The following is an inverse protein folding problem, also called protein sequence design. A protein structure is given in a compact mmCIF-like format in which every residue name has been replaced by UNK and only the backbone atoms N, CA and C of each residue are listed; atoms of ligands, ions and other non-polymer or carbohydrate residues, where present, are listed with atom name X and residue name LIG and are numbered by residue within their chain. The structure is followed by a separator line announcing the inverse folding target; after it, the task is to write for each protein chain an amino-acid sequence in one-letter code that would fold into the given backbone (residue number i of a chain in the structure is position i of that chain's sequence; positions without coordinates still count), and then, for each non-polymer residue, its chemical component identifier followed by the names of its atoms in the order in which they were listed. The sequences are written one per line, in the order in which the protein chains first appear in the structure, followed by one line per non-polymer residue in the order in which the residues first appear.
data_IF_170159235711
#
_entry.id   IF_170159235711
#
_cell.length_a   1.000
_cell.length_b   1.000
_cell.length_c   1.000
_cell.angle_alpha   90.00
_cell.angle_beta   90.00
_cell.angle_gamma   90.00
#
_symmetry.space_group_name_H-M   'P 1'
#
loop_
_entity.id
_entity.type
_entity.pdbx_description
1 polymer ?
#
# COMPACT_ATOMS: atom_id res chain seq x y z
N UNK A 1 23.91 8.93 10.33
CA UNK A 1 23.76 8.18 9.55
C UNK A 1 22.12 7.54 9.80
N UNK A 2 21.01 7.77 8.73
CA UNK A 2 19.52 7.79 8.83
C UNK A 2 19.42 6.72 8.60
N UNK A 3 18.18 5.94 9.15
CA UNK A 3 17.85 4.67 8.32
C UNK A 3 17.16 4.49 7.10
N UNK A 4 17.66 5.77 6.37
CA UNK A 4 17.99 5.84 4.95
C UNK A 4 19.17 5.05 4.33
N UNK A 5 20.24 5.61 5.09
CA UNK A 5 21.85 5.05 4.75
C UNK A 5 22.32 3.62 4.97
N UNK A 6 21.15 2.72 5.97
CA UNK A 6 21.63 1.34 5.88
C UNK A 6 21.02 0.73 4.82
N UNK A 7 19.94 1.56 4.03
CA UNK A 7 19.86 0.33 2.15
C UNK A 7 20.60 0.63 1.60
N UNK A 8 22.01 1.00 1.62
CA UNK A 8 23.05 1.29 0.77
C UNK A 8 22.37 0.99 -0.52
N UNK A 9 21.56 1.79 -1.45
CA UNK A 9 21.05 1.68 -2.36
C UNK A 9 21.45 3.97 -2.93
N UNK A 10 22.23 3.66 -4.16
CA UNK A 10 22.29 5.02 -4.76
C UNK A 10 21.49 5.07 -5.63
N UNK A 11 21.29 6.79 -5.21
CA UNK A 11 20.08 7.36 -6.14
C UNK A 11 20.18 7.26 -7.81
N UNK A 12 19.37 7.04 -8.32
CA UNK A 12 19.66 7.35 -10.17
C UNK A 12 18.63 8.51 -10.35
N UNK A 13 19.31 9.42 -11.23
CA UNK A 13 18.56 10.41 -11.59
C UNK A 13 17.37 10.49 -12.33
N UNK A 14 16.01 11.25 -12.12
CA UNK A 14 15.05 10.90 -12.96
C UNK A 14 15.71 11.48 -14.46
N UNK A 15 14.91 10.50 -15.79
CA UNK A 15 14.56 11.04 -16.66
C UNK A 15 13.63 12.03 -17.19
N UNK A 16 14.00 13.15 -16.93
CA UNK A 16 13.38 14.39 -17.29
C UNK A 16 12.00 14.26 -18.17
N UNK A 17 12.44 13.68 -19.25
CA UNK A 17 11.24 13.26 -20.66
C UNK A 17 10.08 12.86 -19.56
N UNK A 18 10.22 11.43 -18.66
CA UNK A 18 9.56 10.65 -18.42
C UNK A 18 8.90 11.37 -17.22
N UNK A 19 9.69 12.46 -16.40
CA UNK A 19 8.89 12.92 -14.84
C UNK A 19 7.54 14.03 -15.65
N UNK A 20 8.01 14.15 -16.79
CA UNK A 20 7.08 15.85 -17.35
C UNK A 20 6.20 14.95 -18.12
N UNK A 21 6.03 14.09 -18.49
CA UNK A 21 5.30 13.07 -20.26
C UNK A 21 3.48 13.36 -19.54
N UNK A 22 3.24 12.91 -17.90
CA UNK A 22 1.80 13.19 -17.85
C UNK A 22 1.40 13.92 -16.89
N UNK A 23 2.64 14.82 -16.50
CA UNK A 23 2.52 16.04 -14.88
C UNK A 23 2.88 17.14 -15.50
N UNK A 24 3.03 17.74 -16.73
CA UNK A 24 3.86 19.33 -17.03
C UNK A 24 2.37 19.97 -18.14
N UNK A 25 1.78 21.18 -17.20
CA UNK A 25 0.16 21.45 -18.01
C UNK A 25 -0.37 20.79 -17.98
N UNK A 26 -0.35 19.59 -17.24
CA UNK A 26 -1.49 18.80 -17.03
C UNK A 26 -2.33 19.06 -16.03
N UNK A 27 -4.12 18.53 -15.87
CA UNK A 27 -4.58 18.16 -14.65
C UNK A 27 -4.19 17.10 -14.00
N UNK A 28 -3.65 16.85 -12.58
CA UNK A 28 -3.19 15.68 -12.34
C UNK A 28 -4.12 15.48 -11.12
N UNK A 29 -4.91 14.40 -10.87
CA UNK A 29 -5.85 13.92 -9.74
C UNK A 29 -4.88 12.62 -8.59
N UNK A 30 -4.81 12.95 -7.13
CA UNK A 30 -4.02 12.04 -6.64
C UNK A 30 -5.19 11.49 -6.09
N UNK A 31 -5.84 10.47 -5.93
CA UNK A 31 -6.33 9.54 -4.96
C UNK A 31 -5.29 9.48 -3.82
N UNK A 32 -6.34 9.07 -2.40
CA UNK A 32 -5.09 8.81 -1.11
C UNK A 32 -4.57 9.79 -0.63
N UNK A 33 -4.30 11.39 -1.45
CA UNK A 33 -3.16 12.18 -1.24
C UNK A 33 -2.87 12.45 -0.01
N UNK A 34 -3.32 12.72 0.90
CA UNK A 34 -2.67 12.31 2.63
C UNK A 34 -1.97 11.57 2.70
N UNK A 35 -1.95 10.37 1.85
CA UNK A 35 -0.82 9.21 2.55
C UNK A 35 0.35 9.45 2.27
N UNK A 36 1.10 8.69 2.73
CA UNK A 36 2.69 8.56 2.62
C UNK A 36 3.33 8.31 0.97
N UNK A 37 2.42 7.78 -0.10
CA UNK A 37 2.88 7.68 -1.36
C UNK A 37 2.19 9.27 -1.97
N UNK A 38 1.15 9.04 -1.95
CA UNK A 38 -0.18 10.01 -2.48
C UNK A 38 0.65 11.33 -2.28
N UNK A 39 0.71 11.99 -1.04
CA UNK A 39 1.17 13.45 -0.51
C UNK A 39 2.82 13.47 -1.21
N UNK A 40 3.69 12.61 -1.45
CA UNK A 40 5.28 12.89 -2.07
C UNK A 40 4.74 12.80 -3.73
N UNK A 41 4.21 12.21 -4.15
CA UNK A 41 3.15 11.96 -5.52
C UNK A 41 3.06 13.58 -5.58
N UNK A 42 1.93 14.38 -5.19
CA UNK A 42 1.92 15.65 -4.84
C UNK A 42 3.06 16.42 -4.79
N UNK A 43 4.23 16.19 -3.96
CA UNK A 43 5.21 17.06 -3.71
C UNK A 43 6.01 17.35 -5.36
N UNK A 44 6.35 16.03 -5.68
CA UNK A 44 6.70 15.95 -6.69
C UNK A 44 6.50 16.27 -8.05
N UNK A 45 5.64 15.88 -8.18
CA UNK A 45 4.31 16.84 -9.34
C UNK A 45 4.41 18.12 -9.36
N UNK A 46 4.05 18.64 -7.86
CA UNK A 46 4.15 19.84 -8.15
C UNK A 46 5.33 20.73 -8.99
N UNK A 47 6.73 20.44 -8.35
CA UNK A 47 8.01 20.82 -9.06
C UNK A 47 7.79 20.31 -9.82
N UNK A 48 6.93 19.64 -11.19
CA UNK A 48 7.00 19.53 -12.44
C UNK A 48 5.51 20.76 -13.44
N UNK A 49 5.37 21.63 -12.64
CA UNK A 49 4.64 22.57 -13.22
C UNK A 49 3.40 22.14 -13.87
N UNK A 50 2.50 21.13 -13.49
CA UNK A 50 1.54 20.76 -13.54
C UNK A 50 0.09 22.11 -13.83
N UNK A 51 -0.74 22.06 -14.64
CA UNK A 51 -2.09 22.86 -14.26
C UNK A 51 -2.61 23.09 -13.27
N UNK A 52 -3.10 22.08 -12.88
CA UNK A 52 -3.49 21.92 -11.59
C UNK A 52 -3.26 20.84 -10.73
N UNK A 53 -3.45 20.60 -8.97
CA UNK A 53 -3.30 19.67 -8.43
C UNK A 53 -4.72 18.98 -7.56
N UNK A 54 -5.34 17.99 -8.50
CA UNK A 54 -6.42 17.40 -7.55
C UNK A 54 -6.44 16.78 -6.88
N UNK A 55 -6.49 16.53 -5.43
CA UNK A 55 -6.40 16.10 -4.17
C UNK A 55 -7.58 15.34 -3.47
N UNK A 56 -7.36 14.00 -3.82
CA UNK A 56 -8.82 13.37 -3.70
C UNK A 56 -8.44 12.30 -2.16
N UNK A 57 -9.07 12.29 -1.21
CA UNK A 57 -8.47 12.14 -0.04
C UNK A 57 -9.67 11.71 1.13
N UNK A 58 -10.01 11.14 1.42
CA UNK A 58 -11.38 10.64 2.81
C UNK A 58 -11.17 10.96 3.64
N UNK A 59 -9.75 10.99 4.48
CA UNK A 59 -9.05 11.33 5.63
C UNK A 59 -9.00 13.34 5.54
N UNK A 60 -10.04 13.75 6.57
CA UNK A 60 -10.58 15.44 6.31
C UNK A 60 -8.98 15.83 6.91
N UNK A 61 -8.56 15.46 7.89
CA UNK A 61 -7.45 15.84 8.58
C UNK A 61 -5.98 15.51 7.44
N UNK A 62 -5.75 14.85 6.97
CA UNK A 62 -4.85 14.37 6.10
C UNK A 62 -4.54 15.22 4.88
N UNK A 63 -6.19 15.63 4.09
CA UNK A 63 -6.44 16.68 3.30
C UNK A 63 -5.90 17.61 3.73
N UNK A 64 -6.41 18.32 4.84
CA UNK A 64 -5.93 19.93 5.64
C UNK A 64 -4.51 19.79 5.44
N UNK A 65 -3.90 19.08 5.96
CA UNK A 65 -2.47 18.82 6.04
C UNK A 65 -1.57 19.08 4.63
N UNK A 66 -2.20 18.40 3.70
CA UNK A 66 -1.09 18.03 2.52
C UNK A 66 -1.72 19.27 1.39
N UNK A 67 -2.88 20.03 1.81
CA UNK A 67 -3.12 21.29 0.81
C UNK A 67 -2.52 22.19 1.66
N UNK A 68 -1.91 22.46 2.74
CA UNK A 68 -1.77 23.80 3.24
C UNK A 68 0.15 23.62 2.54
N UNK A 69 0.74 22.21 3.03
CA UNK A 69 1.93 22.28 2.65
C UNK A 69 1.99 22.66 1.12
N UNK A 70 1.05 21.86 0.30
CA UNK A 70 1.34 22.47 -0.83
C UNK A 70 1.58 23.87 -1.31
N UNK A 71 0.13 24.46 -0.63
CA UNK A 71 0.33 25.95 -0.98
C UNK A 71 1.02 26.33 -0.52
N UNK A 72 1.97 26.47 0.48
CA UNK A 72 2.93 27.09 1.03
C UNK A 72 3.82 26.75 0.05
N UNK A 73 4.31 25.60 -0.02
CA UNK A 73 5.49 25.22 -1.13
C UNK A 73 5.33 25.91 -2.46
N UNK A 74 4.10 25.60 -2.95
CA UNK A 74 3.50 26.58 -4.55
C UNK A 74 4.24 28.09 -4.23
N UNK A 75 3.82 28.73 -3.07
CA UNK A 75 4.43 30.24 -2.53
C UNK A 75 5.83 30.36 -2.59
N UNK A 76 6.24 29.69 -2.46
CA UNK A 76 7.43 29.83 -1.87
C UNK A 76 8.16 29.66 -2.97
N UNK A 77 8.08 28.64 -4.21
CA UNK A 77 8.64 28.24 -5.29
C UNK A 77 8.26 29.06 -6.42
N UNK A 78 7.30 30.07 -6.18
CA UNK A 78 6.59 30.47 -7.35
C UNK A 78 6.14 29.72 -8.46
N UNK A 79 5.50 28.52 -7.98
CA UNK A 79 4.55 27.99 -9.12
C UNK A 79 3.53 28.30 -9.47
N UNK A 80 2.66 28.78 -10.78
CA UNK A 80 1.34 28.84 -10.37
C UNK A 80 0.92 27.92 -10.15
N UNK A 81 0.45 26.83 -9.86
CA UNK A 81 -0.54 25.77 -9.91
C UNK A 81 -2.04 26.15 -8.87
N UNK A 82 -2.64 25.56 -9.46
CA UNK A 82 -3.91 25.45 -8.91
C UNK A 82 -4.28 24.25 -7.83
N UNK A 83 -4.70 24.60 -6.51
CA UNK A 83 -4.45 23.61 -5.62
C UNK A 83 -5.83 22.98 -5.26
N UNK A 84 -6.45 21.44 -5.61
CA UNK A 84 -8.03 21.69 -5.37
C UNK A 84 -8.11 20.41 -4.34
N UNK A 85 -8.56 20.39 -3.03
CA UNK A 85 -8.92 19.19 -1.91
C UNK A 85 -10.53 19.08 -2.10
N UNK A 86 -10.41 18.02 -2.57
CA UNK A 86 -11.60 17.08 -2.62
C UNK A 86 -11.73 16.40 -1.61
N UNK A 87 -12.49 16.36 -0.45
CA UNK A 87 -12.88 15.59 0.45
C UNK A 87 -13.92 14.13 -0.19
N UNK A 88 -13.63 13.23 -0.23
CA UNK A 88 -14.28 12.05 -0.82
C UNK A 88 -13.54 10.55 -0.39
N UNK A 89 -14.31 9.78 -0.48
CA UNK A 89 -14.10 8.43 -0.99
C UNK A 89 -14.34 7.88 -2.22
N UNK A 90 -13.56 6.95 -2.34
CA UNK A 90 -13.62 6.19 -3.82
C UNK A 90 -14.58 5.05 -3.54
N UNK A 91 -15.07 5.16 -2.78
CA UNK A 91 -16.38 3.96 -2.80
C UNK A 91 -17.65 4.96 -3.34
N UNK A 92 -17.36 6.01 -3.64
CA UNK A 92 -18.60 7.29 -3.55
C UNK A 92 -18.66 7.51 -5.55
N UNK A 93 -19.16 6.71 -6.32
CA UNK A 93 -18.99 6.86 -7.91
C UNK A 93 -19.06 8.01 -8.37
N UNK A 94 -20.33 8.59 -7.79
CA UNK A 94 -21.15 10.01 -8.58
C UNK A 94 -20.23 10.89 -7.92
N UNK A 95 -19.76 10.97 -7.03
CA UNK A 95 -18.76 12.10 -6.29
C UNK A 95 -17.50 11.88 -7.67
N UNK A 96 -16.54 10.98 -7.52
CA UNK A 96 -15.38 10.48 -8.56
C UNK A 96 -15.83 11.15 -9.74
N UNK A 97 -17.30 10.64 -10.23
CA UNK A 97 -17.24 11.05 -11.76
C UNK A 97 -17.27 12.35 -11.31
N UNK A 98 -18.23 13.44 -10.47
CA UNK A 98 -18.57 14.59 -11.21
C UNK A 98 -16.83 15.42 -10.67
N UNK A 99 -16.20 15.40 -9.33
CA UNK A 99 -14.65 15.63 -9.48
C UNK A 99 -13.62 15.19 -10.96
N UNK A 100 -13.90 14.27 -11.55
CA UNK A 100 -12.99 14.20 -12.89
C UNK A 100 -13.48 15.05 -14.01
N UNK A 101 -14.54 14.84 -14.45
CA UNK A 101 -15.27 15.64 -15.04
C UNK A 101 -15.76 17.53 -14.75
N UNK A 102 -15.55 18.17 -13.49
CA UNK A 102 -15.96 19.31 -13.19
C UNK A 102 -14.15 20.17 -13.91
N UNK A 103 -12.92 18.95 -13.35
CA UNK A 103 -11.42 19.65 -13.62
C UNK A 103 -11.11 19.23 -14.53
N UNK A 104 -11.70 18.18 -15.35
CA UNK A 104 -11.38 17.62 -16.68
C UNK A 104 -9.73 16.89 -16.31
N UNK A 105 -9.97 16.05 -15.66
CA UNK A 105 -8.62 15.64 -14.94
C UNK A 105 -8.01 14.89 -16.40
N UNK A 106 -6.44 14.71 -16.27
CA UNK A 106 -6.04 14.39 -17.85
C UNK A 106 -5.10 12.61 -17.16
N UNK A 107 -4.94 13.03 -15.89
CA UNK A 107 -3.65 12.00 -15.36
C UNK A 107 -4.47 11.64 -13.75
N UNK A 108 -4.54 10.21 -13.50
CA UNK A 108 -4.88 10.05 -12.02
C UNK A 108 -3.64 9.42 -11.80
N UNK A 109 -3.29 9.02 -10.59
CA UNK A 109 -2.20 8.41 -9.87
C UNK A 109 -3.37 7.97 -8.52
N UNK A 110 -4.16 6.47 -8.64
CA UNK A 110 -4.74 5.92 -7.53
C UNK A 110 -4.10 5.42 -6.65
N UNK A 111 -3.87 5.87 -5.30
CA UNK A 111 -2.95 5.58 -3.94
C UNK A 111 -3.73 5.47 -2.62
N UNK A 112 -5.22 5.66 -3.20
CA UNK A 112 -6.56 5.41 -2.32
C UNK A 112 -6.08 3.72 -1.84
N UNK A 113 -5.61 3.37 -0.70
CA UNK A 113 -6.01 1.49 -0.22
C UNK A 113 -5.80 1.36 0.95
N UNK A 114 -6.85 0.61 1.67
CA UNK A 114 -6.28 -0.22 2.43
C UNK A 114 -5.18 -0.76 2.85
N UNK A 115 -4.09 -0.62 3.45
CA UNK A 115 -2.43 -1.41 3.01
C UNK A 115 -2.32 -2.16 4.65
N UNK A 116 -2.52 -1.87 5.39
CA UNK A 116 -2.31 -2.82 6.77
C UNK A 116 -3.08 -4.23 6.80
N UNK A 117 -2.05 -5.49 6.53
CA UNK A 117 -2.44 -6.51 6.38
C UNK A 117 -3.59 -6.75 7.24
N UNK A 118 -2.97 -6.69 8.43
CA UNK A 118 -3.78 -7.54 10.09
C UNK A 118 -4.87 -6.97 9.81
N UNK A 119 -5.05 -5.80 9.25
CA UNK A 119 -6.03 -4.77 9.65
C UNK A 119 -7.07 -5.49 8.74
N UNK A 120 -7.18 -5.36 7.34
CA UNK A 120 -7.95 -5.98 6.54
C UNK A 120 -7.80 -7.30 6.31
N UNK A 121 -7.27 -8.04 7.06
CA UNK A 121 -7.51 -9.42 7.18
C UNK A 121 -8.34 -9.67 8.20
N UNK A 122 -8.78 -8.63 9.14
CA UNK A 122 -10.01 -8.83 10.25
C UNK A 122 -10.56 -7.92 9.51
N UNK A 123 -11.01 -7.08 8.80
CA UNK A 123 -12.28 -6.07 8.23
C UNK A 123 -12.20 -6.38 6.21
N UNK A 124 -12.46 -7.48 6.69
CA UNK A 124 -12.54 -8.07 4.91
C UNK A 124 -13.04 -7.23 3.81
N UNK A 125 -15.00 -7.49 4.25
CA UNK A 125 -15.90 -7.20 3.03
C UNK A 125 -15.21 -5.48 3.12
N UNK A 126 -14.67 -4.56 4.47
CA UNK A 126 -14.40 -3.09 3.94
C UNK A 126 -13.04 -3.12 3.02
N UNK A 127 -11.96 -4.07 3.49
CA UNK A 127 -10.64 -3.74 2.08
C UNK A 127 -10.95 -4.42 0.62
N UNK A 128 -12.21 -5.27 1.01
CA UNK A 128 -12.39 -5.54 -0.82
C UNK A 128 -13.29 -4.44 -1.21
N UNK A 129 -14.27 -3.80 -0.39
CA UNK A 129 -15.14 -2.69 -1.23
C UNK A 129 -14.13 -1.45 -1.43
N UNK A 130 -13.04 -0.88 -0.37
CA UNK A 130 -12.05 0.35 -1.13
C UNK A 130 -11.15 -0.35 -1.76
N UNK A 131 -10.59 -1.17 -1.82
CA UNK A 131 -9.40 -1.76 -2.82
C UNK A 131 -9.72 -2.31 -3.90
N UNK A 132 -10.96 -3.12 -4.26
CA UNK A 132 -11.32 -3.51 -5.38
C UNK A 132 -12.58 -2.67 -5.67
N UNK A 133 -14.01 -2.20 -5.45
CA UNK A 133 -14.40 -1.52 -6.15
C UNK A 133 -13.93 -0.53 -6.13
N UNK A 134 -13.50 0.10 -5.26
CA UNK A 134 -13.40 1.96 -5.21
C UNK A 134 -12.11 1.95 -6.64
N UNK A 135 -11.66 0.86 -6.70
CA UNK A 135 -10.30 0.71 -7.59
C UNK A 135 -10.98 0.69 -9.31
N UNK A 136 -12.27 -0.23 -9.12
CA UNK A 136 -13.51 -0.16 -10.16
C UNK A 136 -13.98 1.28 -10.51
N UNK A 137 -14.46 2.21 -9.62
CA UNK A 137 -15.16 3.01 -9.40
C UNK A 137 -14.34 4.10 -10.55
N UNK A 138 -12.71 4.71 -9.85
CA UNK A 138 -12.02 5.38 -9.95
C UNK A 138 -11.67 5.17 -11.59
N UNK A 139 -11.65 3.83 -11.81
CA UNK A 139 -10.82 3.51 -13.17
C UNK A 139 -11.76 3.84 -14.26
N UNK A 140 -13.44 3.15 -14.01
CA UNK A 140 -13.84 3.29 -15.05
C UNK A 140 -14.76 4.79 -15.13
N UNK A 141 -14.61 5.48 -13.93
CA UNK A 141 -15.06 6.65 -14.24
C UNK A 141 -13.55 7.61 -15.16
N UNK A 142 -12.56 7.61 -15.20
CA UNK A 142 -11.28 7.51 -15.60
C UNK A 142 -12.22 7.33 -17.14
N UNK A 143 -11.92 5.99 -17.15
CA UNK A 143 -11.68 5.93 -18.63
C UNK A 143 -13.40 6.43 -19.54
N UNK A 144 -14.31 6.46 -19.07
CA UNK A 144 -16.00 6.97 -19.51
C UNK A 144 -15.43 8.94 -19.58
N UNK A 145 -15.09 9.22 -18.84
CA UNK A 145 -14.37 11.07 -18.74
C UNK A 145 -13.31 11.13 -19.92
N UNK A 146 -12.53 10.02 -20.61
CA UNK A 146 -11.38 10.31 -21.55
C UNK A 146 -10.03 10.87 -20.91
N UNK A 147 -10.01 10.60 -19.57
CA UNK A 147 -8.71 10.59 -18.81
C UNK A 147 -7.77 9.95 -19.12
N UNK A 148 -5.85 10.95 -19.81
CA UNK A 148 -5.32 10.07 -20.80
C UNK A 148 -4.77 9.21 -20.30
N UNK A 149 -4.46 8.92 -19.13
CA UNK A 149 -3.37 8.00 -17.99
C UNK A 149 -4.03 8.01 -16.52
N UNK A 150 -4.11 6.24 -16.08
CA UNK A 150 -4.37 6.05 -15.04
C UNK A 150 -3.25 5.39 -14.54
N UNK A 151 -2.58 5.46 -13.22
CA UNK A 151 -1.75 4.51 -12.43
C UNK A 151 -1.86 4.12 -11.38
N UNK A 152 -2.16 2.92 -11.11
CA UNK A 152 -2.41 2.11 -9.95
C UNK A 152 -0.96 1.95 -9.30
N UNK A 153 -1.39 2.05 -7.96
CA UNK A 153 0.02 2.43 -7.12
C UNK A 153 -0.36 0.73 -6.62
N UNK A 154 0.32 -0.29 -6.78
CA UNK A 154 0.14 -1.80 -6.33
C UNK A 154 1.46 -2.26 -5.17
N UNK A 155 1.56 -3.39 -4.86
CA UNK A 155 2.35 -4.20 -4.12
C UNK A 155 2.95 -4.99 -4.47
N UNK A 156 3.60 -5.87 -3.90
CA UNK A 156 4.65 -7.12 -4.16
C UNK A 156 3.44 -7.73 -3.33
N UNK A 157 2.89 -7.37 -2.55
CA UNK A 157 1.98 -8.40 -1.64
C UNK A 157 0.71 -8.81 -2.51
N UNK A 158 0.94 -8.35 -3.66
CA UNK A 158 -0.19 -8.83 -5.16
C UNK A 158 0.08 -9.70 -5.98
N UNK A 159 1.62 -10.18 -5.08
CA UNK A 159 2.53 -11.40 -5.99
C UNK A 159 1.77 -12.83 -5.16
N UNK A 160 1.22 -13.92 -5.68
CA UNK A 160 0.82 -14.96 -4.95
C UNK A 160 0.28 -14.76 -3.70
N UNK A 161 -0.74 -13.77 -3.63
CA UNK A 161 -1.32 -13.02 -2.17
C UNK A 161 -1.75 -14.27 -1.37
N UNK A 162 -1.11 -14.06 -0.22
CA UNK A 162 -1.57 -14.68 1.33
C UNK A 162 -2.36 -14.48 2.27
N UNK A 163 -2.61 -13.51 2.00
CA UNK A 163 -3.68 -12.51 2.70
C UNK A 163 -5.05 -11.90 1.76
N UNK A 164 -5.91 -11.32 2.43
CA UNK A 164 -6.59 -10.43 1.89
C UNK A 164 -6.63 -9.52 1.19
N UNK A 165 -5.48 -8.61 2.07
CA UNK A 165 -4.70 -7.27 1.51
C UNK A 165 -4.36 -7.56 -0.03
N UNK A 166 -3.55 -8.44 0.40
CA UNK A 166 -2.47 -8.67 -1.51
C UNK A 166 -3.83 -9.59 -2.44
N UNK A 167 -4.85 -10.11 -1.83
CA UNK A 167 -5.82 -10.34 -2.90
C UNK A 167 -6.27 -9.32 -3.39
N UNK A 168 -7.04 -8.37 -2.45
CA UNK A 168 -7.36 -7.29 -3.15
C UNK A 168 -7.07 -6.33 -4.00
N UNK A 169 -5.73 -6.24 -4.02
CA UNK A 169 -4.59 -5.18 -4.72
C UNK A 169 -4.23 -5.96 -5.86
N UNK A 170 -4.08 -7.09 -6.16
CA UNK A 170 -4.29 -8.10 -7.27
C UNK A 170 -5.51 -8.42 -8.22
N UNK A 171 -6.75 -8.34 -7.43
CA UNK A 171 -7.82 -7.96 -8.45
C UNK A 171 -8.29 -6.37 -8.86
N UNK A 172 -7.41 -5.31 -8.04
CA UNK A 172 -7.38 -4.26 -8.49
C UNK A 172 -6.39 -4.32 -9.85
N UNK A 173 -5.54 -4.85 -9.90
CA UNK A 173 -4.62 -5.04 -11.12
C UNK A 173 -5.49 -5.58 -12.49
N UNK A 174 -6.28 -6.62 -11.68
CA UNK A 174 -6.97 -7.69 -13.07
C UNK A 174 -8.21 -6.41 -13.56
N UNK A 175 -8.96 -5.78 -12.90
CA UNK A 175 -9.61 -4.61 -12.84
C UNK A 175 -8.83 -3.51 -13.90
N UNK A 176 -7.71 -3.03 -13.99
CA UNK A 176 -7.03 -2.17 -14.68
C UNK A 176 -6.72 -3.00 -16.15
N UNK A 177 -6.21 -4.01 -15.71
CA UNK A 177 -5.66 -4.67 -16.87
C UNK A 177 -6.99 -5.18 -17.92
N UNK A 178 -8.21 -5.59 -17.49
CA UNK A 178 -9.35 -5.91 -18.20
C UNK A 178 -9.76 -4.32 -19.07
N UNK A 179 -9.78 -3.39 -18.44
CA UNK A 179 -9.90 -2.53 -18.46
C UNK A 179 -9.29 -1.48 -19.59
N UNK A 180 -7.79 -1.78 -19.83
CA UNK A 180 -6.98 -1.73 -21.06
C UNK A 180 -6.88 -2.63 -22.00
N UNK A 181 -7.54 -3.69 -22.25
CA UNK A 181 -7.86 -4.59 -22.85
C UNK A 181 -9.54 -3.88 -24.01
N UNK A 182 -9.83 -3.50 -23.48
CA UNK A 182 -10.88 -2.62 -24.16
C UNK A 182 -10.98 -1.48 -24.98
N UNK A 183 -11.09 -0.79 -26.16
CA UNK A 183 -10.89 0.12 -26.59
C UNK A 183 -11.26 1.49 -25.84
N UNK A 184 -10.04 2.20 -25.42
CA UNK A 184 -10.17 2.99 -24.93
C UNK A 184 -9.17 4.25 -24.89
N UNK A 185 -9.31 5.71 -24.51
CA UNK A 185 -8.32 6.80 -25.10
C UNK A 185 -7.36 6.60 -23.59
N UNK A 186 -7.84 6.05 -22.73
CA UNK A 186 -7.49 5.80 -21.25
C UNK A 186 -5.96 5.00 -21.36
N UNK A 187 -4.59 5.13 -20.68
CA UNK A 187 -3.71 4.23 -20.90
C UNK A 187 -3.45 3.78 -19.14
N UNK A 188 -4.33 2.73 -19.33
CA UNK A 188 -4.24 2.09 -17.66
C UNK A 188 -2.57 1.20 -17.20
N UNK A 189 -1.97 1.21 -16.22
CA UNK A 189 -1.14 0.93 -15.77
C UNK A 189 -1.27 0.85 -14.52
N UNK A 190 -0.12 -0.31 -13.72
CA UNK A 190 -0.30 -0.58 -12.71
C UNK A 190 1.88 -0.75 -11.90
N UNK A 191 1.88 -0.22 -11.04
CA UNK A 191 3.33 -0.45 -10.58
C UNK A 191 3.61 -0.95 -8.78
N UNK A 192 4.30 -1.86 -9.53
CA UNK A 192 4.39 -2.51 -7.76
C UNK A 192 6.01 -2.19 -7.49
N UNK A 193 5.81 -1.86 -6.17
CA UNK A 193 7.02 -2.23 -4.81
C UNK A 193 6.46 -2.72 -3.68
N UNK A 194 7.90 -2.83 -3.08
CA UNK A 194 7.61 -3.29 -1.58
C UNK A 194 7.69 -2.12 -0.50
N UNK A 195 8.05 -2.59 0.40
CA UNK A 195 8.22 -1.28 1.53
C UNK A 195 8.44 -0.38 1.08
N UNK A 196 8.14 0.88 1.97
CA UNK A 196 8.84 2.33 2.14
C UNK A 196 9.63 2.58 3.25
N UNK A 197 10.28 2.80 3.46
CA UNK A 197 10.78 3.25 4.71
C UNK A 197 9.98 4.60 5.53
N UNK A 198 9.70 4.51 6.88
CA UNK A 198 8.89 5.55 7.08
C UNK A 198 7.20 6.45 6.90
N UNK A 199 7.13 4.91 5.86
CA UNK A 199 5.55 4.97 6.02
C UNK A 199 4.78 5.46 6.93
N UNK A 200 3.62 5.13 7.06
CA UNK A 200 2.23 5.34 8.51
C UNK A 200 2.35 3.89 8.66
N UNK A 201 2.44 3.61 9.89
CA UNK A 201 2.38 2.26 10.39
C UNK A 201 3.26 0.73 9.87
N UNK A 202 4.35 1.67 9.54
CA UNK A 202 5.66 0.91 9.28
C UNK A 202 6.52 0.42 10.28
N UNK A 203 7.33 -0.63 10.19
CA UNK A 203 8.01 -1.01 11.12
C UNK A 203 9.38 -0.50 12.00
N UNK A 204 9.79 0.62 10.86
CA UNK A 204 10.84 1.40 11.16
C UNK A 204 9.96 2.70 12.32
N UNK A 205 8.84 2.86 11.79
CA UNK A 205 7.89 3.69 12.68
C UNK A 205 7.94 3.05 14.48
N UNK A 206 7.38 1.77 13.96
CA UNK A 206 7.00 1.41 15.18
C UNK A 206 8.32 0.52 16.18
N UNK A 207 9.21 0.57 15.57
CA UNK A 207 10.94 0.14 16.12
C UNK A 207 11.32 1.34 16.96
N UNK A 208 11.24 3.01 16.51
CA UNK A 208 11.41 3.99 17.08
C UNK A 208 10.31 4.24 18.13
N UNK A 209 9.22 4.07 18.07
CA UNK A 209 8.33 4.10 19.22
C UNK A 209 8.24 3.53 20.36
N UNK A 210 9.26 1.97 20.40
CA UNK A 210 9.61 1.09 21.21
C UNK A 210 10.77 1.45 21.24
N UNK A 211 11.99 2.08 20.96
CA UNK A 211 13.05 2.17 21.37
C UNK A 211 12.82 3.46 22.59
N UNK A 212 11.89 4.42 22.01
CA UNK A 212 11.19 5.99 22.62
C UNK A 212 10.48 5.28 24.08
N UNK A 213 10.05 4.08 24.02
CA UNK A 213 9.39 3.42 25.08
C UNK A 213 10.36 2.77 26.14
N UNK A 214 11.52 2.39 25.95
CA UNK A 214 12.90 1.76 26.40
C UNK A 214 12.49 0.03 26.22
N UNK A 215 11.73 -0.11 24.79
CA UNK A 215 11.81 -1.71 24.35
C UNK A 215 10.57 -2.20 24.79
N UNK A 216 10.22 -3.89 24.76
CA UNK A 216 10.82 -4.27 23.24
C UNK A 216 10.81 -4.11 22.31
N UNK A 217 11.85 -4.17 21.44
CA UNK A 217 11.47 -3.87 19.95
C UNK A 217 11.00 -5.80 19.29
N UNK A 218 9.90 -5.78 18.66
CA UNK A 218 9.24 -6.54 18.40
C UNK A 218 9.28 -7.25 16.78
N UNK A 219 9.88 -8.15 16.93
CA UNK A 219 10.25 -8.90 15.55
C UNK A 219 9.54 -10.09 15.22
N UNK A 220 8.63 -10.01 13.95
CA UNK A 220 7.98 -11.29 14.23
C UNK A 220 8.84 -12.70 14.02
N UNK A 221 9.71 -12.71 13.24
CA UNK A 221 10.42 -13.60 12.87
C UNK A 221 12.15 -13.16 12.43
N UNK A 222 13.11 -14.57 12.92
CA UNK A 222 14.42 -14.48 13.34
C UNK A 222 14.78 -14.01 11.76
N UNK A 223 14.28 -14.56 10.66
CA UNK A 223 14.50 -14.61 9.36
C UNK A 223 13.37 -13.88 8.32
N UNK A 224 12.98 -13.17 8.77
CA UNK A 224 11.83 -12.65 8.35
C UNK A 224 12.73 -11.32 7.00
N UNK A 225 12.11 -11.07 6.13
CA UNK A 225 12.92 -10.02 5.22
C UNK A 225 12.07 -9.67 4.55
N UNK A 226 12.20 -8.10 3.74
CA UNK A 226 11.40 -7.15 3.78
C UNK A 226 12.42 -6.20 2.16
N UNK A 227 11.61 -6.23 1.23
CA UNK A 227 12.40 -4.96 0.40
C UNK A 227 11.72 -3.69 0.94
N UNK A 228 12.93 -3.06 0.61
CA UNK A 228 12.44 -1.54 1.12
C UNK A 228 13.46 -0.50 0.08
N UNK A 229 12.32 0.56 0.03
CA UNK A 229 12.81 1.74 -0.54
C UNK A 229 12.59 3.35 -0.04
N UNK A 230 13.45 4.14 -0.51
CA UNK A 230 12.50 5.55 0.04
C UNK A 230 11.46 5.70 -0.30
N UNK A 231 10.40 6.93 0.55
CA UNK A 231 9.20 7.23 -0.26
C UNK A 231 9.45 7.85 -1.58
N UNK A 232 10.59 8.94 -1.24
CA UNK A 232 10.86 10.06 -2.75
C UNK A 232 11.28 9.11 -4.07
N UNK A 233 12.31 8.07 -3.60
CA UNK A 233 12.40 6.96 -4.72
C UNK A 233 11.25 6.28 -5.31
N UNK A 234 10.29 5.73 -4.76
CA UNK A 234 9.35 5.09 -4.78
C UNK A 234 8.45 6.39 -5.88
N UNK A 235 8.49 7.53 -5.17
CA UNK A 235 7.13 7.94 -6.14
C UNK A 235 7.86 8.85 -7.54
N UNK A 236 9.12 9.58 -7.22
CA UNK A 236 9.63 9.33 -8.69
C UNK A 236 9.64 8.20 -9.79
N UNK A 237 10.03 7.23 -8.94
CA UNK A 237 9.90 6.01 -10.36
C UNK A 237 8.58 5.53 -10.40
N UNK A 238 7.24 5.80 -9.99
CA UNK A 238 5.94 5.80 -10.13
C UNK A 238 5.33 6.55 -11.37
N UNK A 239 6.20 7.90 -11.29
CA UNK A 239 5.87 9.11 -11.94
C UNK A 239 6.32 8.55 -13.89
N UNK A 240 7.98 7.95 -13.50
CA UNK A 240 8.57 7.36 -14.80
C UNK A 240 7.94 6.36 -15.16
N UNK A 241 7.76 5.28 -14.69
CA UNK A 241 6.86 4.07 -14.61
C UNK A 241 5.77 4.38 -15.61
N UNK A 242 4.67 5.21 -15.43
CA UNK A 242 3.69 5.12 -15.70
C UNK A 242 3.92 6.10 -17.14
N UNK A 243 4.48 6.79 -17.12
CA UNK A 243 5.12 7.26 -18.46
C UNK A 243 5.66 6.75 -19.79
N UNK A 244 6.19 5.45 -19.11
CA UNK A 244 6.46 4.39 -20.30
C UNK A 244 5.24 3.61 -20.46
N UNK A 245 3.49 3.63 -19.98
CA UNK A 245 3.20 2.84 -20.38
C UNK A 245 2.28 2.33 -21.57
N UNK A 246 1.79 1.66 -22.07
CA UNK A 246 1.40 1.51 -23.28
C UNK A 246 -0.09 0.81 -23.29
N UNK A 247 -0.48 0.26 -22.03
CA UNK A 247 -1.75 -0.09 -21.48
C UNK A 247 -1.91 -1.55 -21.29
N UNK A 248 -2.55 -1.30 -19.89
CA UNK A 248 -2.26 -2.91 -19.06
C UNK A 248 -1.06 -2.99 -18.38
N UNK A 249 0.10 -2.42 -18.52
CA UNK A 249 1.55 -2.91 -18.21
C UNK A 249 1.55 -3.13 -16.73
N UNK A 250 2.28 -3.94 -16.02
CA UNK A 250 2.37 -4.02 -14.90
C UNK A 250 4.01 -3.70 -14.54
N UNK A 251 4.44 -2.93 -13.77
CA UNK A 251 5.98 -1.86 -13.56
C UNK A 251 6.24 -3.27 -12.35
N UNK A 252 7.16 -3.01 -12.27
CA UNK A 252 8.07 -3.61 -11.25
C UNK A 252 8.91 -2.97 -10.68
N UNK A 253 9.28 -1.77 -9.51
CA UNK A 253 10.70 -1.47 -9.19
C UNK A 253 11.59 -1.94 -8.67
N UNK A 254 12.94 -1.93 -8.95
CA UNK A 254 14.09 -2.30 -9.11
C UNK A 254 14.23 -2.30 -6.96
N UNK A 255 13.54 -3.29 -6.18
CA UNK A 255 13.96 -2.85 -5.05
C UNK A 255 15.07 -3.55 -3.98
N UNK A 256 16.35 -3.88 -5.11
CA UNK A 256 17.47 -4.03 -4.63
C UNK A 256 17.76 -5.41 -4.05
N UNK A 257 18.75 -5.46 -3.25
CA UNK A 257 18.55 -6.42 -1.78
C UNK A 257 17.46 -6.36 -0.97
N UNK A 258 16.69 -7.70 -0.49
CA UNK A 258 16.10 -7.77 0.84
C UNK A 258 17.24 -7.17 1.99
N UNK A 259 16.14 -7.11 3.01
CA UNK A 259 16.80 -6.49 4.47
C UNK A 259 16.09 -7.43 5.31
N UNK A 260 16.87 -7.69 6.30
CA UNK A 260 16.33 -8.51 7.45
C UNK A 260 15.70 -7.64 8.73
N UNK A 261 14.78 -8.12 8.71
CA UNK A 261 14.26 -7.17 10.04
C UNK A 261 14.62 -6.96 11.07
N UNK A 262 15.36 -8.36 11.64
CA UNK A 262 16.45 -8.57 12.69
C UNK A 262 17.40 -7.48 12.77
N UNK A 263 17.84 -7.65 11.53
CA UNK A 263 19.23 -6.82 11.48
C UNK A 263 18.94 -4.74 11.41
N UNK A 264 17.69 -4.56 10.73
CA UNK A 264 17.38 -3.23 10.82
C UNK A 264 16.46 -2.85 12.05
N UNK A 265 16.11 -3.77 13.08
CA UNK A 265 15.97 -3.72 14.85
C UNK A 265 17.17 -3.50 15.37
N UNK A 266 18.39 -4.32 14.97
CA UNK A 266 19.86 -3.77 15.97
C UNK A 266 20.11 -2.74 15.60
N UNK A 267 20.24 -2.56 14.10
CA UNK A 267 20.66 -1.45 13.71
C UNK A 267 20.53 0.30 14.23
N UNK A 268 18.67 0.03 14.21
CA UNK A 268 18.55 1.11 14.45
C UNK A 268 18.52 1.23 16.46
N UNK A 269 18.12 0.03 17.21
CA UNK A 269 18.93 0.42 18.80
C UNK A 269 20.02 0.99 18.65
N UNK A 270 21.29 0.37 17.82
CA UNK A 270 22.28 1.15 17.71
C UNK A 270 22.84 2.59 17.31
N UNK A 271 22.09 2.93 16.31
CA UNK A 271 21.77 4.00 15.90
C UNK A 271 21.16 5.31 17.16
N UNK A 272 20.67 4.86 17.62
CA UNK A 272 20.15 5.94 19.19
C UNK A 272 21.50 5.39 20.40
N UNK A 273 22.47 4.88 19.90
CA UNK A 273 23.56 4.49 20.82
C UNK A 273 23.13 3.71 21.95
N UNK A 274 22.36 2.71 21.74
CA UNK A 274 21.98 1.85 22.78
C UNK A 274 22.48 0.74 22.40
N UNK A 275 22.49 -0.13 23.28
CA UNK A 275 22.86 -2.16 22.89
C UNK A 275 21.74 -2.89 22.57
N UNK A 276 21.52 -3.40 21.82
CA UNK A 276 20.42 -4.62 21.88
C UNK A 276 21.00 -5.65 22.65
N UNK A 277 20.15 -6.37 23.15
CA UNK A 277 19.47 -8.10 23.91
C UNK A 277 18.57 -8.44 23.46
N UNK A 278 18.63 -10.13 23.35
CA UNK A 278 17.49 -11.01 23.21
C UNK A 278 17.17 -11.45 24.20
N UNK A 279 15.83 -11.41 24.07
CA UNK A 279 14.63 -12.23 24.73
C UNK A 279 13.63 -13.30 24.35
N UNK A 280 13.91 -14.54 24.98
CA UNK A 280 13.15 -14.89 24.37
C UNK A 280 11.25 -14.63 24.45
N UNK A 281 10.53 -14.96 23.74
CA UNK A 281 9.08 -14.58 23.54
C UNK A 281 7.85 -15.03 24.34
N UNK A 282 8.38 -15.44 25.12
CA UNK A 282 7.03 -16.28 26.07
C UNK A 282 6.46 -15.62 27.42
N UNK A 283 7.69 -14.80 27.96
CA UNK A 283 7.19 -13.90 29.03
C UNK A 283 6.83 -12.86 28.90
N UNK A 284 6.24 -11.95 28.26
CA UNK A 284 5.73 -11.00 28.44
C UNK A 284 4.49 -10.08 27.24
N UNK A 285 3.72 -10.90 27.79
CA UNK A 285 2.00 -10.67 28.13
C UNK A 285 1.78 -9.79 29.34
N UNK A 286 1.65 -8.58 28.82
CA UNK A 286 1.06 -7.47 30.83
C UNK A 286 2.19 -7.09 31.79
N UNK A 287 2.72 -6.25 31.50
CA UNK A 287 2.82 -4.86 32.82
C UNK A 287 3.98 -4.97 33.39
N UNK A 288 4.95 -6.17 33.37
CA UNK A 288 6.25 -5.97 34.41
C UNK A 288 6.90 -5.28 33.61
N UNK A 289 7.25 -4.64 35.04
CA UNK A 289 8.72 -3.28 35.38
C UNK A 289 9.84 -3.61 35.34
N UNK A 290 10.19 -5.23 35.70
CA UNK A 290 11.36 -5.78 35.76
C UNK A 290 12.07 -6.93 34.58
N UNK A 291 13.10 -6.73 33.81
CA UNK A 291 13.58 -7.62 33.12
C UNK A 291 13.76 -9.29 33.99
N UNK A 292 13.58 -10.09 33.48
CA UNK A 292 14.01 -11.49 34.58
C UNK A 292 15.06 -12.00 34.32
N UNK A 293 15.60 -12.15 35.29
CA UNK A 293 17.01 -12.50 35.51
C UNK A 293 17.00 -14.32 35.55
N UNK A 294 17.75 -14.56 34.81
CA UNK A 294 18.03 -16.17 34.50
C UNK A 294 19.03 -16.48 34.87
N UNK A 295 19.02 -17.37 35.73
CA UNK A 295 19.75 -18.34 36.19
C UNK A 295 20.56 -19.51 35.46
N UNK A 296 21.25 -19.98 34.81
CA UNK A 296 21.29 -20.93 34.60
C UNK A 296 21.33 -21.03 32.60
N UNK A 297 22.88 -21.27 32.53
CA UNK A 297 23.26 -22.08 30.98
C UNK A 297 23.03 -22.04 29.71
N UNK A 298 23.37 -20.91 29.14
CA UNK A 298 24.04 -21.29 27.78
C UNK A 298 24.12 -19.80 26.94
N UNK A 299 25.20 -19.61 26.42
CA UNK A 299 25.18 -18.54 25.08
C UNK A 299 24.78 -17.28 25.66
N UNK A 300 26.18 -16.78 26.13
CA UNK A 300 25.59 -15.23 25.97
C UNK A 300 24.66 -14.24 26.01
N UNK A 301 23.39 -14.22 27.13
CA UNK A 301 22.60 -12.89 27.20
C UNK A 301 23.73 -11.32 27.74
N UNK A 302 24.38 -10.99 26.65
CA UNK A 302 24.73 -9.49 26.81
C UNK A 302 24.19 -9.09 27.70
N UNK A 303 24.60 -8.16 28.62
CA UNK A 303 23.72 -7.20 29.62
C UNK A 303 23.69 -5.64 28.14
N UNK A 304 22.14 -5.07 27.97
CA UNK A 304 22.05 -4.61 26.84
C UNK A 304 21.44 -3.46 27.49
N UNK A 305 21.04 -2.73 26.55
CA UNK A 305 20.40 -1.22 26.78
C UNK A 305 18.24 -1.75 26.55
N UNK A 306 18.06 -2.41 25.56
CA UNK A 306 17.24 -2.41 24.89
C UNK A 306 16.97 -3.85 24.42
N UNK A 307 15.69 -4.63 24.72
CA UNK A 307 15.03 -6.11 24.58
C UNK A 307 14.87 -6.11 23.66
N UNK A 308 15.34 -7.51 22.29
CA UNK A 308 14.49 -7.68 21.62
C UNK A 308 13.71 -9.23 21.13
N UNK A 309 12.48 -8.85 20.94
CA UNK A 309 11.58 -10.33 20.97
C UNK A 309 11.33 -10.37 19.91
N UNK A 310 10.94 -11.62 19.83
CA UNK A 310 10.33 -12.51 18.75
C UNK A 310 9.17 -13.09 18.63
N UNK A 311 7.83 -12.40 18.26
CA UNK A 311 6.42 -12.47 18.34
C UNK A 311 5.84 -13.36 17.50
N UNK A 312 6.53 -14.39 16.82
CA UNK A 312 5.48 -15.41 15.78
C UNK A 312 5.09 -14.24 14.18
N UNK A 313 5.04 -14.65 13.74
CA UNK A 313 4.34 -14.56 12.26
C UNK A 313 3.08 -13.88 12.50
N UNK A 314 2.66 -12.47 11.91
CA UNK A 314 1.23 -12.08 12.00
C UNK A 314 0.49 -13.01 11.16
N UNK A 315 -1.52 -13.12 11.39
CA UNK A 315 -1.78 -13.60 10.09
C UNK A 315 -1.52 -12.63 9.07
N UNK A 316 -0.85 -13.64 7.65
CA UNK A 316 -1.52 -12.95 6.73
C UNK A 316 0.17 -12.68 6.30
N UNK A 317 1.69 -12.70 7.28
CA UNK A 317 2.61 -12.29 6.59
C UNK A 317 3.18 -13.41 6.29
N UNK A 318 3.81 -13.30 4.83
CA UNK A 318 4.93 -14.02 4.45
C UNK A 318 6.32 -14.28 5.16
N UNK A 319 7.46 -14.94 5.09
CA UNK A 319 8.34 -15.10 5.65
C UNK A 319 9.64 -13.88 4.83
N UNK A 320 9.27 -14.20 3.17
CA UNK A 320 9.82 -13.61 2.45
C UNK A 320 8.89 -13.06 0.93
N UNK A 321 8.90 -12.34 0.65
CA UNK A 321 8.31 -11.34 -0.31
C UNK A 321 8.85 -11.86 -1.40
N UNK A 322 7.65 -11.65 -2.49
CA UNK A 322 8.22 -12.13 -3.90
C UNK A 322 8.04 -10.52 -5.60
N UNK A 323 8.42 -10.09 -5.97
CA UNK A 323 7.84 -8.55 -6.66
C UNK A 323 7.35 -9.31 -8.16
N UNK A 324 7.28 -10.51 -8.23
CA UNK A 324 6.79 -11.48 -9.55
C UNK A 324 6.59 -12.18 -9.86
N UNK A 325 5.54 -12.71 -10.54
CA UNK A 325 5.28 -14.16 -10.80
C UNK A 325 6.01 -14.40 -12.03
N UNK A 326 6.86 -15.97 -11.55
CA UNK A 326 7.74 -16.41 -12.92
C UNK A 326 8.98 -15.64 -12.77
N UNK A 327 10.20 -16.03 -14.04
CA UNK A 327 11.85 -15.32 -13.65
C UNK A 327 12.23 -14.81 -14.78
N UNK A 328 10.91 -14.03 -15.58
CA UNK A 328 11.70 -13.06 -16.68
C UNK A 328 10.69 -11.80 -16.96
N UNK A 329 11.61 -10.76 -15.90
CA UNK A 329 11.03 -9.30 -15.88
C UNK A 329 11.60 -8.83 -17.15
N UNK A 330 11.22 -8.12 -18.08
CA UNK A 330 11.90 -7.42 -19.31
C UNK A 330 11.91 -6.03 -18.95
N UNK A 331 12.91 -5.60 -19.55
CA UNK A 331 14.32 -4.19 -18.93
C UNK A 331 13.18 -3.27 -19.36
N UNK A 332 13.21 -1.85 -18.76
CA UNK A 332 12.29 -0.83 -19.74
C UNK A 332 13.67 0.13 -19.87
N UNK A 333 13.66 1.59 -20.64
CA UNK A 333 14.62 2.35 -20.83
C UNK A 333 15.16 3.06 -19.38
N UNK A 334 14.49 2.70 -18.20
CA UNK A 334 14.77 3.29 -17.15
C UNK A 334 15.65 2.08 -16.49
N UNK A 335 16.33 2.48 -15.88
CA UNK A 335 17.32 0.74 -14.96
C UNK A 335 16.92 0.12 -13.99
N UNK A 336 15.85 1.10 -13.61
CA UNK A 336 15.12 0.87 -11.73
C UNK A 336 14.18 0.40 -12.19
N UNK A 337 13.65 0.31 -13.34
CA UNK A 337 11.91 0.32 -13.50
C UNK A 337 12.13 -1.58 -14.79
N UNK A 338 11.13 -2.31 -14.30
CA UNK A 338 11.16 -3.55 -15.17
C UNK A 338 9.22 -3.85 -15.64
N UNK A 339 9.18 -4.69 -16.26
CA UNK A 339 7.75 -5.00 -16.44
C UNK A 339 7.49 -6.38 -16.42
N UNK A 340 6.61 -6.94 -16.21
CA UNK A 340 6.23 -8.15 -15.57
C UNK A 340 5.00 -8.69 -16.70
N UNK A 341 5.03 -10.14 -17.06
CA UNK A 341 3.87 -10.34 -17.70
C UNK A 341 2.63 -11.34 -16.73
N UNK A 342 1.43 -10.78 -16.61
CA UNK A 342 1.13 -11.43 -15.61
C UNK A 342 -0.53 -12.07 -16.21
N UNK A 343 -1.16 -12.90 -15.94
CA UNK A 343 -2.20 -13.23 -15.86
C UNK A 343 -3.09 -12.15 -16.11
N UNK A 344 -3.96 -12.35 -16.94
CA UNK A 344 -5.07 -10.95 -16.64
C UNK A 344 -6.16 -11.52 -17.38
N UNK A 345 -7.36 -10.90 -17.49
CA UNK A 345 -8.89 -11.45 -17.90
C UNK A 345 -9.57 -10.50 -18.79
N UNK A 346 -10.64 -10.29 -19.79
CA UNK A 346 -11.23 -9.56 -20.09
C UNK A 346 -12.38 -8.95 -19.46
N UNK A 347 -12.84 -8.00 -19.84
CA UNK A 347 -14.26 -7.25 -18.69
C UNK A 347 -15.46 -8.13 -18.83
N UNK A 348 -15.48 -8.63 -19.73
CA UNK A 348 -16.77 -10.35 -20.44
C UNK A 348 -16.06 -11.01 -19.10
N UNK A 349 -14.99 -11.46 -18.59
CA UNK A 349 -15.03 -12.32 -18.08
C UNK A 349 -14.69 -12.02 -16.31
N UNK A 350 -14.26 -10.91 -16.35
CA UNK A 350 -14.20 -10.38 -14.69
C UNK A 350 -15.69 -9.94 -14.04
N UNK A 351 -16.43 -8.90 -14.72
CA UNK A 351 -17.62 -8.29 -14.13
C UNK A 351 -18.78 -9.49 -13.48
N UNK A 352 -18.45 -10.60 -14.53
CA UNK A 352 -19.74 -11.68 -13.67
C UNK A 352 -19.47 -11.79 -12.07
N UNK A 353 -17.88 -11.90 -11.89
CA UNK A 353 -17.22 -12.50 -10.43
C UNK A 353 -16.98 -11.11 -9.83
N UNK A 354 -16.73 -9.94 -10.18
CA UNK A 354 -16.80 -8.87 -9.42
C UNK A 354 -18.17 -8.42 -8.87
N UNK A 355 -19.34 -8.55 -10.26
CA UNK A 355 -20.73 -8.54 -8.91
C UNK A 355 -21.16 -9.64 -7.91
N UNK A 356 -20.83 -11.41 -8.01
CA UNK A 356 -20.84 -11.82 -7.22
C UNK A 356 -19.82 -11.96 -6.02
N UNK A 357 -18.99 -11.07 -6.29
CA UNK A 357 -18.27 -10.56 -4.94
C UNK A 357 -18.88 -9.53 -4.21
N UNK A 358 -19.48 -8.57 -5.15
CA UNK A 358 -19.73 -7.56 -4.29
C UNK A 358 -21.22 -8.11 -3.56
N UNK A 359 -22.35 -9.23 -4.47
CA UNK A 359 -23.39 -9.61 -3.76
C UNK A 359 -23.31 -10.33 -2.62
N UNK A 360 -21.95 -10.98 -2.37
CA UNK A 360 -21.18 -11.68 -1.39
C UNK A 360 -20.94 -10.75 -0.22
N UNK A 361 -20.29 -9.64 -0.73
CA UNK A 361 -19.93 -8.42 0.79
C UNK A 361 -21.49 -7.70 1.43
N UNK A 362 -22.30 -7.64 0.13
CA UNK A 362 -23.64 -7.04 0.95
C UNK A 362 -24.28 -8.14 1.77
N UNK A 363 -24.11 -9.35 1.07
CA UNK A 363 -24.73 -10.60 1.98
C UNK A 363 -24.10 -11.00 3.19
N UNK A 364 -22.69 -10.66 3.48
CA UNK A 364 -21.65 -10.46 4.71
C UNK A 364 -21.54 -12.25 4.52
N UNK A 365 -21.33 -12.92 3.28
CA UNK A 365 -21.00 -14.02 2.65
C UNK A 365 -19.43 -14.04 3.16
N UNK A 366 -18.52 -14.67 4.03
CA UNK A 366 -17.17 -14.70 4.18
C UNK A 366 -16.84 -16.12 3.40
N UNK A 367 -17.63 -17.09 3.29
CA UNK A 367 -17.25 -18.14 2.35
C UNK A 367 -17.58 -18.06 1.06
N UNK A 368 -18.26 -17.72 0.50
CA UNK A 368 -18.10 -17.13 -0.60
C UNK A 368 -17.34 -16.42 -1.26
N UNK A 369 -17.14 -15.63 -0.36
CA UNK A 369 -15.75 -14.62 -0.88
C UNK A 369 -14.32 -15.05 -0.57
N UNK A 370 -14.10 -15.69 0.13
CA UNK A 370 -12.64 -17.18 0.06
C UNK A 370 -12.83 -17.87 -1.29
N UNK A 371 -14.39 -18.43 -1.72
CA UNK A 371 -14.01 -19.18 -2.81
C UNK A 371 -13.91 -18.48 -4.07
N UNK A 372 -14.45 -17.25 -4.35
CA UNK A 372 -14.02 -16.39 -5.39
C UNK A 372 -12.48 -16.07 -5.26
N UNK A 373 -12.26 -15.89 -4.34
CA UNK A 373 -10.26 -15.56 -4.13
C UNK A 373 -9.73 -16.71 -4.82
N UNK A 374 -10.03 -18.07 -4.58
CA UNK A 374 -10.06 -19.30 -4.96
C UNK A 374 -9.86 -19.03 -6.96
N UNK A 375 -11.04 -19.12 -7.16
CA UNK A 375 -11.66 -19.32 -8.77
C UNK A 375 -10.97 -18.50 -9.49
N UNK A 376 -10.60 -16.95 -9.16
CA UNK A 376 -9.85 -15.69 -9.53
C UNK A 376 -8.41 -16.49 -10.21
N UNK A 377 -7.41 -16.08 -10.88
CA UNK A 377 -6.13 -15.91 -11.15
C UNK A 377 -5.14 -15.33 -10.47
N UNK A 378 -5.46 -15.36 -8.95
CA UNK A 378 -4.54 -14.74 -8.31
C UNK A 378 -3.65 -15.43 -7.48
N UNK A 379 -3.00 -16.91 -7.60
CA UNK A 379 -2.83 -18.16 -6.88
C UNK A 379 -2.48 -17.58 -5.18
N UNK A 380 -4.12 -17.44 -5.06
CA UNK A 380 -4.35 -17.11 -3.74
C UNK A 380 -3.94 -18.11 -2.60
N UNK A 381 -2.90 -18.27 -1.87
CA UNK A 381 -2.94 -19.35 -0.71
C UNK A 381 -2.61 -18.79 0.60
N UNK A 382 -3.77 -18.75 0.96
CA UNK A 382 -4.29 -17.71 2.85
C UNK A 382 -3.26 -18.63 3.76
N UNK A 383 -2.42 -17.44 4.39
CA UNK A 383 -1.40 -18.37 5.58
C UNK A 383 -2.59 -18.27 6.74
N UNK A 384 -3.93 -17.91 6.73
CA UNK A 384 -4.86 -18.18 7.62
C UNK A 384 -6.16 -19.35 6.90
N UNK A 385 -5.83 -20.20 7.45
CA UNK A 385 -7.33 -20.83 7.27
C UNK A 385 -8.43 -20.73 7.35
N UNK A 386 -8.64 -19.39 8.71
CA UNK A 386 -9.98 -19.23 8.67
C UNK A 386 -9.89 -17.52 8.66
N UNK A 387 -10.66 -17.41 7.26
CA UNK A 387 -10.94 -15.79 7.12
C UNK A 387 -12.24 -15.32 7.65
N UNK A 388 -11.61 -14.06 8.79
CA UNK A 388 -12.94 -13.87 10.12
C UNK A 388 -13.11 -12.44 9.52
N UNK A 389 -14.18 -12.00 9.59
CA UNK A 389 -14.33 -10.16 9.50
C UNK A 389 -14.91 -10.11 11.11
N UNK A 390 -14.00 -9.06 11.98
CA UNK A 390 -14.49 -9.17 13.08
C UNK A 390 -16.23 -8.81 13.34
N UNK A 391 -16.71 -7.88 12.73
CA UNK A 391 -18.11 -7.74 12.72
C UNK A 391 -18.81 -9.04 12.07
N UNK A 392 -18.65 -9.42 11.23
CA UNK A 392 -19.89 -10.28 10.68
C UNK A 392 -19.32 -12.25 11.06
N UNK A 393 -18.51 -12.37 12.15
CA UNK A 393 -18.15 -13.72 12.65
C UNK A 393 -18.82 -13.92 13.85
N UNK A 394 -19.53 -12.75 14.92
CA UNK A 394 -20.52 -12.94 15.78
C UNK A 394 -21.72 -13.05 15.48
N UNK A 395 -22.01 -14.92 15.78
CA UNK A 395 -23.09 -15.33 15.50
C UNK A 395 -24.25 -13.86 15.92
N UNK A 396 -25.67 -14.18 14.94
CA UNK A 396 -26.54 -13.26 14.96
C UNK A 396 -27.28 -13.00 15.98
N UNK A 397 -27.30 -13.80 17.42
CA UNK A 397 -27.75 -13.94 18.45
C UNK A 397 -27.24 -12.59 19.39
N UNK A 398 -25.64 -12.41 19.05
CA UNK A 398 -25.61 -11.32 19.74
C UNK A 398 -25.62 -9.58 19.56
N UNK A 399 -25.91 -9.49 18.26
CA UNK A 399 -25.97 -8.44 18.01
C UNK A 399 -27.11 -7.72 17.84
N UNK A 400 -28.59 -8.36 18.15
CA UNK A 400 -29.83 -8.24 18.07
C UNK A 400 -30.75 -8.19 19.65
N UNK A 401 -29.76 -8.39 20.71
CA UNK A 401 -30.45 -7.96 21.83
C UNK A 401 -30.32 -6.66 22.04
N UNK A 402 -31.51 -5.47 21.98
CA UNK A 402 -32.17 -4.66 21.95
C UNK A 402 -31.97 -4.18 23.64
N UNK A 403 -31.32 -3.39 24.32
CA UNK A 403 -31.83 -3.09 25.90
C UNK A 403 -33.28 -3.23 25.69
N UNK A 404 -34.06 -4.04 26.48
CA UNK A 404 -35.34 -4.06 27.08
C UNK A 404 -35.33 -2.29 28.23
N UNK A 405 -36.52 -2.01 27.22
CA UNK A 405 -36.70 -0.96 28.17
C UNK A 405 -37.24 -1.55 29.45
N UNK A 406 -36.90 -1.08 29.99
CA UNK A 406 -38.02 -1.89 31.64
C UNK A 406 -38.47 -0.34 32.22
N UNK A 407 -39.74 -0.74 31.99
CA UNK A 407 -41.07 0.24 32.18
C UNK A 407 -40.75 0.45 33.85
#
# INVERSE_FOLDING_TARGET
VTPEDLLGRDPVAPISTLMEKNTTGKVVMISGAGGSIGSELCRQILYLNPRSLVLFETSEYALYRIEAELKDLAQRTCIPVEIVPILGSVQHPKRLKAAIAAYEVQTIYHAAAYKHVPLVEENVIEGIRNNVFGTLEIATAAKRQGVESFILISTDKAVRPTNVMGATKRIAELVCQALASEPSDTVFSMVRFGNVLGSSGSVIQLFRSEIESGGPLTVTHRDVTRYFMTIPEAAQLVIQAGAMAKGGDVFVLDMGQPVKIMDLAISMVRLHGLQPYFVDGAAHSQGAKEPPRTDGDSGELEQGDIPICVTGLRKGEKLYEELLVGNNPAPTQHPRIMTASETSLTMVQLMPVLERLLAACKAQDIQTIRRIFNDLPLEYSPSNPHLADLIWNKSPQTVLAAPQLVK
#
